data_IF_399075609546
#
_entry.id   IF_399075609546
#
_cell.length_a   1.000
_cell.length_b   1.000
_cell.length_c   1.000
_cell.angle_alpha   90.00
_cell.angle_beta   90.00
_cell.angle_gamma   90.00
#
_symmetry.space_group_name_H-M   'P 1'
#
loop_
_entity.id
_entity.type
_entity.pdbx_description
1 polymer ?
#
# COMPACT_ATOMS: atom_id res chain seq x y z
N UNK A 1 0.25 11.51 -20.53
CA UNK A 1 0.01 10.27 -21.45
C UNK A 1 -0.96 9.59 -21.03
N UNK A 2 -2.03 9.82 -22.06
CA UNK A 2 -3.49 9.50 -21.71
C UNK A 2 -3.99 8.59 -22.72
N UNK A 3 -3.41 6.98 -22.50
CA UNK A 3 -3.54 6.43 -23.73
C UNK A 3 -5.00 5.08 -23.38
N UNK A 4 -5.61 5.11 -25.12
CA UNK A 4 -6.43 4.43 -24.57
C UNK A 4 -6.17 3.01 -24.52
N UNK A 5 -5.46 2.68 -24.34
CA UNK A 5 -4.59 1.11 -23.93
C UNK A 5 -4.28 0.71 -22.70
N UNK A 6 -4.74 1.68 -21.57
CA UNK A 6 -4.84 1.40 -20.21
C UNK A 6 -3.79 0.91 -19.47
N UNK A 7 -2.45 1.78 -19.49
CA UNK A 7 -1.64 1.36 -19.06
C UNK A 7 -1.41 1.11 -17.31
N UNK A 8 -0.85 0.49 -16.96
CA UNK A 8 -0.60 0.81 -15.46
C UNK A 8 0.90 0.98 -15.33
N UNK A 9 1.16 2.21 -14.30
CA UNK A 9 2.37 2.41 -13.57
C UNK A 9 2.48 1.27 -12.23
N UNK A 10 3.86 1.01 -12.44
CA UNK A 10 4.12 0.06 -11.03
C UNK A 10 5.29 0.82 -10.73
N UNK A 11 4.90 1.89 -9.59
CA UNK A 11 6.64 2.30 -9.08
C UNK A 11 7.06 1.70 -8.02
N UNK A 12 8.36 0.76 -8.00
CA UNK A 12 8.92 -0.04 -7.66
C UNK A 12 9.97 0.96 -6.54
N UNK A 13 9.85 2.47 -6.71
CA UNK A 13 11.08 3.26 -5.46
C UNK A 13 11.19 3.01 -4.21
N UNK A 14 11.90 3.23 -3.35
CA UNK A 14 11.62 2.57 -1.95
C UNK A 14 10.82 3.76 -1.49
N UNK A 15 10.70 3.75 -0.49
CA UNK A 15 9.13 4.43 0.11
C UNK A 15 10.60 6.13 0.94
N UNK A 16 11.66 5.93 0.85
CA UNK A 16 12.85 6.73 1.36
C UNK A 16 12.87 7.62 0.22
N UNK A 17 12.83 7.35 -1.56
CA UNK A 17 13.16 8.08 -2.43
C UNK A 17 11.67 8.46 -3.14
N UNK A 18 10.27 8.05 -2.50
CA UNK A 18 9.18 8.94 -2.75
C UNK A 18 9.28 9.85 -1.88
N UNK A 19 9.97 9.26 -0.49
CA UNK A 19 9.55 10.81 0.50
C UNK A 19 10.15 11.76 0.01
N UNK A 20 11.73 11.61 -0.83
CA UNK A 20 12.35 12.80 -0.99
C UNK A 20 11.95 13.54 -2.16
N UNK A 21 11.94 12.78 -3.29
CA UNK A 21 11.21 13.39 -4.71
C UNK A 21 9.63 13.43 -5.47
N UNK A 22 9.04 12.91 -4.18
CA UNK A 22 7.42 12.86 -4.41
C UNK A 22 6.96 11.68 -5.32
N UNK A 23 6.00 11.78 -5.49
CA UNK A 23 5.11 10.49 -6.43
C UNK A 23 4.96 11.49 -7.62
N UNK A 24 4.26 10.51 -9.06
CA UNK A 24 3.86 11.46 -10.17
C UNK A 24 2.22 11.48 -9.68
N UNK A 25 2.38 13.31 -9.91
CA UNK A 25 0.87 13.40 -10.33
C UNK A 25 0.42 12.94 -11.72
N UNK A 26 -1.12 12.13 -11.55
CA UNK A 26 -1.85 11.54 -12.57
C UNK A 26 -2.97 12.26 -12.51
N UNK A 27 -3.71 12.93 -13.46
CA UNK A 27 -5.10 13.57 -14.13
C UNK A 27 -5.91 12.70 -12.99
N UNK A 28 -7.28 13.13 -13.25
CA UNK A 28 -8.00 12.69 -12.60
C UNK A 28 -8.54 11.04 -12.43
N UNK A 29 -8.93 11.06 -13.90
CA UNK A 29 -9.05 9.66 -14.68
C UNK A 29 -8.25 8.87 -14.63
N UNK A 30 -6.84 9.14 -14.06
CA UNK A 30 -5.40 8.30 -14.32
C UNK A 30 -5.36 7.96 -12.71
N UNK A 31 -5.73 8.46 -11.90
CA UNK A 31 -5.68 8.00 -10.63
C UNK A 31 -4.96 6.94 -10.17
N UNK A 32 -6.09 6.15 -10.18
CA UNK A 32 -6.38 4.44 -10.03
C UNK A 32 -5.41 3.92 -10.78
N UNK A 33 -4.30 4.34 -11.75
CA UNK A 33 -3.41 4.03 -13.00
C UNK A 33 -1.96 3.58 -12.28
N UNK A 34 -1.80 4.14 -11.36
CA UNK A 34 -0.14 3.64 -10.42
C UNK A 34 -0.63 3.08 -9.60
N UNK A 35 0.30 1.90 -9.10
CA UNK A 35 0.50 1.18 -8.20
C UNK A 35 1.83 0.96 -7.19
N UNK A 36 1.75 1.90 -6.23
CA UNK A 36 3.46 2.01 -5.44
C UNK A 36 3.77 0.53 -5.06
N UNK A 37 4.68 -0.21 -5.39
CA UNK A 37 5.09 -1.44 -5.20
C UNK A 37 6.90 -1.02 -4.57
N UNK A 38 7.19 -0.71 -3.49
CA UNK A 38 8.64 -0.66 -2.69
C UNK A 38 9.22 -1.92 -3.65
N UNK A 39 10.24 -1.74 -3.90
CA UNK A 39 11.50 -2.77 -4.32
C UNK A 39 11.97 -3.52 -2.94
N UNK A 40 11.76 -4.66 -2.42
CA UNK A 40 12.33 -4.77 -0.94
C UNK A 40 13.27 -5.18 -1.28
N UNK A 41 14.99 -4.84 -0.73
CA UNK A 41 16.23 -4.77 -0.37
C UNK A 41 16.30 -6.20 0.52
N UNK A 42 17.58 -7.52 -0.45
CA UNK A 42 17.63 -8.52 0.50
C UNK A 42 18.38 -7.54 1.72
N UNK A 43 18.32 -8.75 2.95
CA UNK A 43 19.11 -8.00 3.92
C UNK A 43 20.85 -8.55 3.63
N UNK A 44 22.22 -7.73 4.01
CA UNK A 44 23.33 -7.52 3.54
C UNK A 44 23.79 -8.74 3.51
N UNK A 45 23.65 -10.24 4.49
CA UNK A 45 23.87 -10.81 4.86
C UNK A 45 23.22 -12.07 4.01
N UNK A 46 22.60 -12.21 3.48
CA UNK A 46 21.99 -12.96 2.46
C UNK A 46 22.29 -12.29 1.22
N UNK A 47 22.46 -11.00 0.64
CA UNK A 47 23.20 -10.54 -0.68
C UNK A 47 24.27 -11.07 -0.98
N UNK A 48 25.06 -11.44 0.07
CA UNK A 48 26.54 -12.46 -0.20
C UNK A 48 26.51 -13.38 -0.34
N UNK A 49 25.26 -14.05 0.04
CA UNK A 49 25.24 -15.59 -0.28
C UNK A 49 24.76 -16.14 -1.74
N UNK A 50 24.04 -14.69 -2.31
CA UNK A 50 23.22 -15.07 -3.63
C UNK A 50 23.92 -15.14 -4.60
N UNK A 51 24.04 -15.66 -5.83
CA UNK A 51 24.58 -15.36 -7.06
C UNK A 51 24.64 -13.97 -7.82
N UNK A 52 23.48 -13.33 -7.62
CA UNK A 52 22.60 -12.30 -7.73
C UNK A 52 21.58 -11.53 -7.11
N UNK A 53 22.09 -10.95 -6.40
CA UNK A 53 21.34 -9.97 -5.41
C UNK A 53 20.13 -9.30 -5.66
N UNK A 54 20.64 -8.60 -6.98
CA UNK A 54 19.94 -7.48 -7.87
C UNK A 54 18.84 -8.53 -8.74
N UNK A 55 18.71 -9.80 -8.97
CA UNK A 55 17.98 -10.35 -9.64
C UNK A 55 17.04 -10.79 -8.73
N UNK A 56 17.62 -10.99 -7.61
CA UNK A 56 16.81 -12.00 -6.68
C UNK A 56 15.80 -11.30 -6.05
N UNK A 57 15.98 -9.68 -5.54
CA UNK A 57 15.02 -8.91 -5.60
C UNK A 57 14.26 -8.48 -6.49
N UNK A 58 14.51 -8.41 -7.81
CA UNK A 58 13.53 -8.09 -9.01
C UNK A 58 12.84 -9.23 -9.03
N UNK A 59 12.95 -10.18 -8.67
CA UNK A 59 12.25 -11.53 -8.72
C UNK A 59 11.07 -11.89 -7.69
N UNK A 60 11.53 -11.32 -6.16
CA UNK A 60 10.28 -11.06 -5.35
C UNK A 60 9.12 -9.60 -5.80
N UNK A 61 9.63 -8.58 -6.21
CA UNK A 61 9.11 -7.48 -6.92
C UNK A 61 8.44 -8.37 -8.09
N UNK A 62 8.99 -8.84 -8.92
CA UNK A 62 7.86 -9.58 -10.08
C UNK A 62 7.05 -10.55 -9.36
N UNK A 63 7.19 -11.56 -8.86
CA UNK A 63 5.90 -12.53 -7.89
C UNK A 63 5.02 -11.73 -7.23
N UNK A 64 5.78 -10.26 -6.57
CA UNK A 64 4.48 -9.65 -5.64
C UNK A 64 3.82 -8.67 -6.92
N UNK A 65 4.11 -8.54 -8.16
CA UNK A 65 3.16 -7.59 -9.16
C UNK A 65 2.22 -8.55 -9.89
N UNK A 66 2.62 -9.84 -9.59
CA UNK A 66 2.06 -11.29 -10.80
C UNK A 66 0.19 -11.64 -9.91
N UNK A 67 0.77 -10.97 -9.08
CA UNK A 67 -0.47 -11.84 -7.66
C UNK A 67 -1.29 -10.28 -7.66
N UNK A 68 -1.39 -9.50 -8.05
CA UNK A 68 -2.17 -7.92 -8.08
C UNK A 68 -2.95 -8.58 -8.83
N UNK A 69 -4.46 -8.39 -7.84
CA UNK A 69 -5.80 -8.71 -8.23
C UNK A 69 -5.89 -8.21 -10.00
N UNK A 70 -5.40 -6.73 -10.06
CA UNK A 70 -5.80 -5.99 -11.19
C UNK A 70 -4.80 -6.14 -12.40
N UNK A 71 -4.12 -7.52 -12.80
CA UNK A 71 -2.76 -7.11 -13.13
C UNK A 71 -3.39 -8.74 -13.69
N UNK A 72 -2.87 -9.25 -14.97
CA UNK A 72 -2.42 -10.51 -15.91
C UNK A 72 -1.28 -10.08 -16.96
N UNK A 73 -1.02 -11.25 -17.42
CA UNK A 73 -0.34 -11.66 -18.07
C UNK A 73 -0.12 -10.75 -19.75
N UNK A 74 -1.27 -10.27 -19.96
CA UNK A 74 -1.84 -9.25 -20.91
C UNK A 74 -1.76 -8.26 -20.36
N UNK A 75 -1.85 -8.01 -19.07
CA UNK A 75 -1.82 -6.29 -18.76
C UNK A 75 -0.63 -5.40 -19.12
N UNK A 76 -0.41 -4.57 -19.89
CA UNK A 76 0.26 -3.34 -20.18
C UNK A 76 0.48 -2.45 -19.16
N UNK A 77 1.93 -2.56 -18.74
CA UNK A 77 2.56 -2.42 -17.41
C UNK A 77 3.91 -1.33 -17.80
N UNK A 78 4.17 -0.29 -17.12
CA UNK A 78 4.82 0.40 -17.15
C UNK A 78 5.84 0.42 -15.91
N UNK A 79 7.09 -0.49 -15.75
CA UNK A 79 8.06 -0.28 -14.67
C UNK A 79 8.93 1.33 -14.34
N UNK A 80 8.44 1.72 -13.03
CA UNK A 80 9.30 2.95 -12.82
C UNK A 80 9.60 2.78 -11.86
N UNK A 81 11.24 3.17 -11.75
CA UNK A 81 11.58 3.63 -10.35
C UNK A 81 13.04 4.53 -10.13
N UNK A 82 13.63 4.95 -9.67
CA UNK A 82 14.41 6.55 -9.76
C UNK A 82 14.78 6.66 -10.60
N UNK A 83 15.92 6.06 -11.34
CA UNK A 83 16.90 6.41 -12.41
C UNK A 83 16.84 5.53 -13.62
N UNK A 84 15.90 3.79 -13.83
CA UNK A 84 15.68 3.17 -14.69
C UNK A 84 16.47 1.53 -14.84
N UNK A 85 17.04 1.77 -13.64
CA UNK A 85 17.88 0.54 -13.91
C UNK A 85 17.36 -0.79 -12.79
N UNK A 86 16.98 -0.29 -11.88
CA UNK A 86 15.96 -1.43 -11.03
C UNK A 86 14.79 -2.06 -11.96
N UNK A 87 13.97 -0.48 -12.74
CA UNK A 87 12.86 -0.99 -13.62
C UNK A 87 13.51 -1.93 -14.58
N UNK A 88 14.63 -1.78 -15.50
CA UNK A 88 14.49 -2.89 -16.09
C UNK A 88 15.05 -3.87 -15.72
N UNK A 89 15.47 -4.57 -14.87
CA UNK A 89 15.44 -5.82 -14.57
C UNK A 89 14.19 -6.16 -13.97
N UNK A 90 13.41 -5.70 -13.05
CA UNK A 90 11.79 -6.40 -12.86
C UNK A 90 11.07 -6.69 -14.19
N UNK A 91 11.22 -5.16 -15.09
CA UNK A 91 10.67 -5.82 -16.57
C UNK A 91 11.23 -7.48 -16.83
N UNK A 92 12.25 -7.11 -17.00
CA UNK A 92 13.22 -8.78 -17.69
C UNK A 92 12.19 -9.73 -17.02
N UNK A 93 12.59 -9.53 -15.87
CA UNK A 93 11.65 -10.81 -14.69
C UNK A 93 10.53 -11.05 -14.99
N UNK A 94 9.61 -10.21 -15.22
CA UNK A 94 8.50 -9.88 -14.99
C UNK A 94 7.66 -10.66 -16.73
N UNK A 95 8.61 -10.49 -18.05
CA UNK A 95 8.39 -10.87 -19.04
C UNK A 95 9.06 -12.02 -19.41
N UNK A 96 10.06 -12.97 -18.20
CA UNK A 96 10.68 -14.35 -17.83
C UNK A 96 9.30 -14.73 -17.46
N UNK A 97 8.79 -14.38 -16.57
CA UNK A 97 7.35 -15.28 -16.00
C UNK A 97 5.54 -15.21 -17.42
N UNK A 98 6.03 -14.47 -18.05
CA UNK A 98 5.17 -14.79 -18.87
C UNK A 98 4.61 -12.74 -19.09
N UNK A 99 4.60 -12.11 -18.41
CA UNK A 99 3.58 -10.84 -18.82
C UNK A 99 4.75 -10.27 -20.29
N UNK A 100 3.94 -9.98 -21.08
CA UNK A 100 4.31 -9.61 -22.41
C UNK A 100 4.36 -8.14 -22.89
N UNK A 101 3.71 -7.63 -22.02
CA UNK A 101 3.35 -6.03 -22.15
C UNK A 101 4.06 -5.13 -20.99
N UNK A 102 5.77 -5.50 -20.78
CA UNK A 102 6.77 -4.89 -19.64
C UNK A 102 7.42 -3.98 -20.47
N UNK A 103 6.95 -2.45 -19.91
CA UNK A 103 7.55 -1.53 -20.02
C UNK A 103 8.68 -0.66 -19.12
N UNK A 104 9.73 -0.15 -19.45
CA UNK A 104 10.07 0.35 -18.30
C UNK A 104 10.24 2.12 -19.04
N UNK A 105 9.88 3.23 -17.64
CA UNK A 105 9.70 4.41 -17.64
C UNK A 105 11.37 5.01 -18.35
N UNK A 106 11.29 5.33 -19.51
CA UNK A 106 12.74 5.71 -19.44
C UNK A 106 12.83 7.12 -18.67
N UNK A 107 14.30 7.24 -18.04
CA UNK A 107 14.90 8.19 -17.60
C UNK A 107 14.48 7.77 -15.74
N UNK A 108 13.48 6.69 -15.41
CA UNK A 108 12.51 6.66 -14.35
C UNK A 108 12.09 7.87 -13.87
N UNK A 109 11.86 8.24 -12.60
CA UNK A 109 11.49 9.02 -11.84
C UNK A 109 12.08 10.25 -11.81
N UNK A 110 13.51 10.42 -11.51
CA UNK A 110 14.25 11.05 -11.48
C UNK A 110 15.42 11.45 -12.27
N UNK A 111 15.69 10.50 -12.69
CA UNK A 111 16.78 11.04 -14.15
C UNK A 111 16.69 11.55 -15.10
N UNK A 112 17.43 11.37 -16.10
CA UNK A 112 17.45 12.32 -17.44
C UNK A 112 16.60 12.25 -18.07
N UNK A 113 15.42 13.07 -18.66
CA UNK A 113 14.65 13.03 -19.16
C UNK A 113 13.73 12.27 -18.34
N UNK A 114 13.45 11.98 -17.30
CA UNK A 114 12.55 11.01 -16.58
C UNK A 114 10.96 11.84 -16.10
N UNK A 115 10.58 11.50 -15.48
CA UNK A 115 9.33 12.08 -14.66
C UNK A 115 9.41 13.68 -14.12
N UNK A 116 9.54 13.80 -13.43
CA UNK A 116 10.42 14.87 -12.70
C UNK A 116 11.08 15.74 -13.28
N UNK A 117 12.18 15.96 -14.34
CA UNK A 117 12.42 16.84 -15.00
C UNK A 117 11.36 16.58 -16.38
N UNK A 118 10.71 16.02 -16.58
CA UNK A 118 10.13 16.47 -18.17
C UNK A 118 8.86 17.58 -17.57
N UNK A 119 8.66 18.01 -16.34
CA UNK A 119 8.31 18.70 -15.69
C UNK A 119 6.63 18.21 -15.55
N UNK A 120 6.28 16.86 -15.43
CA UNK A 120 5.65 16.30 -15.20
C UNK A 120 4.82 16.26 -13.71
N UNK A 121 3.76 16.92 -13.54
CA UNK A 121 2.91 16.87 -11.98
C UNK A 121 3.84 15.97 -10.53
N UNK A 122 4.17 16.68 -9.55
CA UNK A 122 4.41 15.25 -8.89
C UNK A 122 3.55 15.92 -7.87
N UNK A 123 3.03 15.19 -6.52
CA UNK A 123 2.31 15.39 -5.42
C UNK A 123 3.67 14.86 -4.40
N UNK A 124 3.66 15.41 -3.29
CA UNK A 124 4.63 15.56 -2.14
C UNK A 124 3.95 13.74 -1.57
N UNK A 125 5.07 12.70 -1.13
CA UNK A 125 4.58 11.88 -0.26
C UNK A 125 4.77 11.62 1.24
N UNK A 126 3.33 11.40 1.92
CA UNK A 126 3.47 11.11 3.17
C UNK A 126 3.97 10.20 4.22
N UNK A 127 5.07 10.08 4.49
CA UNK A 127 5.11 8.91 4.82
C UNK A 127 4.87 8.88 6.92
N UNK A 128 3.44 8.67 6.98
CA UNK A 128 2.90 8.44 7.81
C UNK A 128 3.07 7.25 8.77
N UNK A 129 3.77 7.04 9.34
CA UNK A 129 4.32 6.12 10.13
C UNK A 129 2.76 4.79 10.71
N UNK A 130 2.69 4.02 9.82
CA UNK A 130 1.82 3.22 10.79
C UNK A 130 1.63 2.98 12.38
N UNK A 131 1.37 3.16 12.61
CA UNK A 131 1.34 3.37 14.81
C UNK A 131 1.27 1.84 14.80
N UNK A 132 1.94 0.85 15.02
CA UNK A 132 1.40 -0.61 15.46
C UNK A 132 0.88 -0.41 17.08
N UNK A 133 -0.37 -0.66 16.80
CA UNK A 133 -1.17 -0.31 17.63
C UNK A 133 -1.08 -2.29 18.34
N UNK A 134 -0.36 -1.88 19.47
CA UNK A 134 -0.11 -3.13 20.63
C UNK A 134 -1.74 -4.22 20.67
N UNK A 135 -1.72 -4.83 20.99
CA UNK A 135 -2.90 -5.54 21.00
C UNK A 135 -3.65 -5.77 22.51
N UNK A 136 -4.54 -4.48 22.43
CA UNK A 136 -5.13 -3.74 22.97
C UNK A 136 -5.16 -5.67 24.95
N UNK A 137 -5.28 -5.27 25.86
CA UNK A 137 -4.82 -6.27 26.81
C UNK A 137 -6.32 -7.09 27.24
N UNK A 138 -6.07 -8.69 26.93
CA UNK A 138 -6.99 -9.34 27.30
C UNK A 138 -7.87 -9.22 28.28
N UNK A 139 -8.90 -8.88 28.47
CA UNK A 139 -9.98 -8.97 29.31
C UNK A 139 -10.48 -10.41 29.51
N UNK A 140 -9.90 -10.60 31.06
CA UNK A 140 -11.08 -12.01 31.07
C UNK A 140 -12.16 -11.62 31.39
N UNK A 141 -13.01 -12.93 30.36
CA UNK A 141 -13.87 -13.05 30.30
C UNK A 141 -14.70 -13.20 31.65
N UNK A 142 -15.74 -12.71 32.79
CA UNK A 142 -16.10 -13.03 34.36
C UNK A 142 -15.52 -14.45 34.59
N UNK A 143 -15.00 -14.32 35.59
CA UNK A 143 -14.98 -16.12 36.30
C UNK A 143 -15.94 -16.00 36.98
N UNK A 144 -16.80 -17.08 36.89
CA UNK A 144 -18.23 -17.40 37.58
C UNK A 144 -17.81 -17.16 39.23
N UNK A 145 -19.11 -16.19 39.28
CA UNK A 145 -19.93 -16.45 41.11
C UNK A 145 -18.86 -17.12 42.06
N UNK A 146 -19.19 -16.11 43.35
CA UNK A 146 -18.78 -16.74 44.37
C UNK A 146 -19.68 -15.90 45.07
N UNK A 147 -20.52 -16.76 45.70
CA UNK A 147 -21.96 -16.04 46.54
C UNK A 147 -21.41 -16.36 48.14
N UNK A 148 -21.63 -15.38 49.21
CA UNK A 148 -21.92 -15.76 50.30
C UNK A 148 -22.64 -14.42 51.02
N UNK A 149 -23.87 -14.03 51.13
CA UNK A 149 -24.98 -13.57 52.30
C UNK A 149 -24.70 -12.88 53.15
N UNK A 150 -25.33 -11.50 53.46
CA UNK A 150 -26.31 -11.54 54.22
C UNK A 150 -27.26 -10.53 54.49
N UNK A 151 -28.74 -10.15 53.97
CA UNK A 151 -29.75 -9.54 55.12
C UNK A 151 -29.28 -7.63 54.72
N UNK A 152 -30.78 -7.30 53.84
CA UNK A 152 -31.80 -6.85 54.82
C UNK A 152 -33.05 -6.45 53.92
N UNK A 153 -34.20 -6.58 53.82
CA UNK A 153 -35.30 -6.30 53.36
C UNK A 153 -35.70 -5.12 52.44
N UNK A 154 -36.91 -5.92 51.55
CA UNK A 154 -37.63 -5.15 51.13
C UNK A 154 -37.52 -4.41 49.83
N UNK A 155 -39.19 -4.26 48.54
CA UNK A 155 -38.94 -3.77 47.47
C UNK A 155 -39.89 -2.49 47.68
N UNK A 156 -39.62 -1.85 46.86
CA UNK A 156 -41.07 -1.01 46.73
C UNK A 156 -40.98 -0.87 44.92
N UNK A 157 -41.96 -1.53 44.57
CA UNK A 157 -42.70 -1.20 42.86
C UNK A 157 -42.69 0.26 41.97
N UNK A 158 -42.87 -0.16 40.98
CA UNK A 158 -43.40 0.39 39.94
C UNK A 158 -43.68 2.43 39.89
N UNK A 159 -43.36 2.62 38.50
CA UNK A 159 -43.84 2.73 37.28
C UNK A 159 -43.37 4.11 36.56
N UNK A 160 -43.08 3.72 34.76
CA UNK A 160 -42.89 4.07 33.87
C UNK A 160 -43.74 6.05 33.87
N UNK A 161 -42.88 6.69 33.76
CA UNK A 161 -43.97 8.19 32.73
C UNK A 161 -43.05 9.13 32.04
N UNK A 162 -43.10 8.55 30.30
CA UNK A 162 -42.93 9.23 29.19
C UNK A 162 -43.69 10.92 29.35
N UNK A 163 -43.39 12.03 28.83
CA UNK A 163 -44.15 12.75 27.89
C UNK A 163 -43.68 14.00 27.08
N UNK A 164 -43.70 13.91 26.04
CA UNK A 164 -43.55 14.80 24.87
C UNK A 164 -44.26 16.39 25.28
N UNK A 165 -42.73 17.21 24.93
CA UNK A 165 -43.30 18.75 24.96
C UNK A 165 -43.37 19.30 23.59
N UNK A 166 -44.58 20.03 23.38
CA UNK A 166 -44.20 20.83 21.46
C UNK A 166 -45.49 22.57 22.20
N UNK A 167 -44.91 23.04 22.02
CA UNK A 167 -44.67 24.58 21.63
C UNK A 167 -46.47 24.85 21.33
N UNK A 168 -47.09 25.73 21.90
CA UNK A 168 -47.67 26.67 20.73
C UNK A 168 -48.85 27.72 22.16
N UNK A 169 -48.93 29.08 21.73
CA UNK A 169 -49.14 30.01 22.00
C UNK A 169 -49.39 30.74 23.53
#
# INVERSE_FOLDING_TARGET
>A
MVTSQGYLIIDVRTENDKAKAGVPQLPSNAKNKIIALPLEELPNKIKGMVRNAKRAEAEIAALKISYLKRIGKGSNIVVMDSYGDNSKTVAKTLNSVGFKNCWVMAGGFSGRKGWAQSRLGTDSYNLSVVEVVKPSRVIPAAAERFVTVSSTSTPSRTTRKLLPGSVDS
#
